data_IF_600961596386
#
_entry.id   IF_600961596386
#
_cell.length_a   1.000
_cell.length_b   1.000
_cell.length_c   1.000
_cell.angle_alpha   90.00
_cell.angle_beta   90.00
_cell.angle_gamma   90.00
#
_symmetry.space_group_name_H-M   'P 1'
#
loop_
_entity.id
_entity.type
_entity.pdbx_description
1 polymer ?
#
# COMPACT_ATOMS: atom_id res chain seq x y z
N UNK A 1 -33.72 -45.99 -42.32
CA UNK A 1 -34.28 -46.22 -40.57
C UNK A 1 -33.60 -46.93 -39.99
N UNK A 2 -32.31 -45.96 -39.35
CA UNK A 2 -31.09 -47.21 -38.47
C UNK A 2 -31.88 -47.66 -37.21
N UNK A 3 -31.45 -48.50 -37.33
CA UNK A 3 -31.91 -49.31 -35.58
C UNK A 3 -31.24 -48.36 -34.69
N UNK A 4 -32.17 -48.42 -34.08
CA UNK A 4 -31.76 -47.62 -32.36
C UNK A 4 -30.55 -48.73 -32.03
N UNK A 5 -30.21 -48.19 -31.62
CA UNK A 5 -28.63 -49.39 -30.13
C UNK A 5 -29.50 -49.52 -29.64
N UNK A 6 -29.85 -50.64 -29.07
CA UNK A 6 -30.61 -50.99 -27.52
C UNK A 6 -29.43 -50.57 -26.79
N UNK A 7 -29.74 -49.88 -26.00
CA UNK A 7 -29.26 -49.36 -24.41
C UNK A 7 -29.02 -50.85 -23.73
N UNK A 8 -27.74 -51.36 -23.63
CA UNK A 8 -27.67 -52.80 -22.88
C UNK A 8 -28.09 -52.23 -21.72
N UNK A 9 -28.72 -53.05 -21.17
CA UNK A 9 -29.77 -52.73 -19.91
C UNK A 9 -28.56 -53.72 -18.55
N UNK A 10 -28.24 -52.73 -17.41
CA UNK A 10 -27.53 -53.51 -16.52
C UNK A 10 -27.63 -55.56 -16.30
N UNK A 11 -29.07 -55.45 -16.74
CA UNK A 11 -29.68 -56.47 -16.06
C UNK A 11 -29.24 -57.91 -17.54
N UNK A 12 -28.82 -57.51 -18.40
CA UNK A 12 -28.39 -58.29 -19.31
C UNK A 12 -26.67 -58.54 -19.11
N UNK A 13 -25.63 -57.63 -18.18
CA UNK A 13 -24.37 -57.63 -17.83
C UNK A 13 -24.11 -59.51 -17.01
N UNK A 14 -23.14 -60.11 -17.48
CA UNK A 14 -22.71 -61.10 -16.28
C UNK A 14 -22.16 -60.66 -15.27
N UNK A 15 -22.44 -61.59 -13.72
CA UNK A 15 -21.99 -60.86 -12.25
C UNK A 15 -20.90 -60.60 -12.02
N UNK A 16 -19.97 -60.70 -12.84
CA UNK A 16 -18.89 -60.27 -12.38
C UNK A 16 -18.11 -59.08 -12.74
N UNK A 17 -18.70 -59.12 -14.47
CA UNK A 17 -18.74 -57.17 -14.23
C UNK A 17 -19.29 -56.37 -13.43
N UNK A 18 -20.95 -56.92 -13.22
CA UNK A 18 -21.88 -56.45 -12.31
C UNK A 18 -21.12 -55.78 -11.04
N UNK A 19 -20.68 -56.78 -10.18
CA UNK A 19 -19.72 -57.12 -9.10
C UNK A 19 -18.04 -56.05 -8.91
N UNK A 20 -18.05 -55.90 -10.38
CA UNK A 20 -16.42 -55.07 -10.42
C UNK A 20 -17.05 -53.96 -11.04
N UNK A 21 -17.85 -53.35 -11.53
CA UNK A 21 -18.45 -52.07 -11.31
C UNK A 21 -19.11 -51.54 -10.20
N UNK A 22 -19.79 -52.13 -9.33
CA UNK A 22 -20.26 -51.91 -8.12
C UNK A 22 -19.44 -51.73 -7.15
N UNK A 23 -17.77 -52.53 -7.32
CA UNK A 23 -16.84 -52.44 -5.92
C UNK A 23 -15.78 -51.21 -6.27
N UNK A 24 -16.45 -50.33 -7.47
CA UNK A 24 -16.36 -48.83 -7.20
C UNK A 24 -17.42 -47.74 -6.75
N UNK A 25 -17.96 -48.18 -6.42
CA UNK A 25 -19.01 -47.05 -6.00
C UNK A 25 -19.17 -47.19 -4.65
N UNK A 26 -19.67 -45.88 -3.73
CA UNK A 26 -19.36 -45.74 -2.49
C UNK A 26 -20.54 -46.41 -1.92
N UNK A 27 -20.88 -46.41 -0.89
CA UNK A 27 -22.06 -47.28 0.17
C UNK A 27 -23.38 -46.79 0.03
N UNK A 28 -23.19 -45.21 -0.09
CA UNK A 28 -24.32 -44.82 -0.53
C UNK A 28 -25.44 -44.86 -1.33
N UNK A 29 -24.59 -45.08 -2.40
CA UNK A 29 -24.86 -45.57 -4.21
C UNK A 29 -25.21 -46.71 -4.49
N UNK A 30 -24.48 -47.78 -3.72
CA UNK A 30 -25.07 -48.92 -3.82
C UNK A 30 -26.03 -49.12 -2.72
N UNK A 31 -26.32 -48.73 -1.79
CA UNK A 31 -27.12 -48.55 -1.01
C UNK A 31 -28.97 -48.08 -1.94
N UNK A 32 -28.85 -46.91 -2.98
CA UNK A 32 -29.69 -46.35 -3.63
C UNK A 32 -30.13 -47.45 -4.78
N UNK A 33 -29.10 -48.00 -5.59
CA UNK A 33 -28.95 -49.41 -6.81
C UNK A 33 -29.54 -49.90 -6.08
N UNK A 34 -29.36 -50.97 -5.24
CA UNK A 34 -30.10 -52.04 -4.41
C UNK A 34 -31.70 -51.93 -4.33
N UNK A 35 -31.87 -50.62 -4.63
CA UNK A 35 -33.58 -50.46 -4.45
C UNK A 35 -34.44 -50.12 -6.05
N UNK A 36 -33.47 -50.30 -7.08
CA UNK A 36 -33.37 -50.30 -8.39
C UNK A 36 -33.67 -51.59 -8.65
N UNK A 37 -33.29 -52.75 -8.59
CA UNK A 37 -33.56 -53.66 -8.89
C UNK A 37 -32.79 -55.08 -7.97
N UNK A 38 -34.01 -55.99 -7.96
CA UNK A 38 -33.59 -57.21 -7.06
C UNK A 38 -32.42 -58.47 -7.55
N UNK A 39 -31.53 -58.16 -8.47
CA UNK A 39 -30.54 -58.73 -9.08
C UNK A 39 -29.08 -58.19 -8.70
N UNK A 40 -29.41 -56.48 -8.78
CA UNK A 40 -28.43 -55.68 -8.28
C UNK A 40 -28.26 -55.91 -6.64
N UNK A 41 -29.39 -56.28 -6.02
CA UNK A 41 -30.00 -56.32 -3.97
C UNK A 41 -29.26 -57.22 -4.30
N UNK A 42 -29.22 -58.55 -4.31
CA UNK A 42 -28.46 -60.02 -4.37
C UNK A 42 -26.85 -59.50 -4.22
N UNK A 43 -26.63 -59.03 -5.70
CA UNK A 43 -24.97 -58.80 -5.74
C UNK A 43 -24.55 -57.56 -4.67
N UNK A 44 -25.08 -56.41 -4.80
CA UNK A 44 -25.03 -55.94 -3.56
C UNK A 44 -24.66 -55.77 -2.44
N UNK A 45 -25.28 -57.34 -2.03
CA UNK A 45 -25.19 -57.92 -0.30
C UNK A 45 -23.87 -59.31 -0.60
N UNK A 46 -23.33 -59.17 -1.55
CA UNK A 46 -22.16 -60.29 -1.12
C UNK A 46 -20.68 -59.98 -0.89
N UNK A 47 -20.51 -60.79 -0.28
CA UNK A 47 -19.38 -60.67 0.69
C UNK A 47 -18.05 -60.16 -0.27
N UNK A 48 -18.08 -60.63 -1.03
CA UNK A 48 -16.73 -60.59 -2.11
C UNK A 48 -16.53 -59.09 -2.58
N UNK A 49 -17.74 -58.29 -2.43
CA UNK A 49 -17.79 -57.02 -3.38
C UNK A 49 -17.02 -56.52 -1.83
N UNK A 50 -18.01 -56.66 -0.64
CA UNK A 50 -17.57 -56.03 0.50
C UNK A 50 -16.22 -56.14 0.97
N UNK A 51 -15.92 -57.21 0.91
CA UNK A 51 -14.45 -57.17 1.33
C UNK A 51 -13.46 -56.39 0.89
N UNK A 52 -13.70 -56.23 -0.31
CA UNK A 52 -13.28 -55.38 -2.11
C UNK A 52 -13.19 -54.11 -1.07
N UNK A 53 -14.77 -53.59 -1.24
CA UNK A 53 -14.72 -52.21 -0.50
C UNK A 53 -14.21 -51.93 0.55
N UNK A 54 -14.09 -52.44 2.15
CA UNK A 54 -13.11 -52.46 3.11
C UNK A 54 -11.91 -52.61 2.82
N UNK A 55 -11.51 -52.88 1.95
CA UNK A 55 -9.64 -52.85 1.42
C UNK A 55 -9.37 -51.51 0.61
N UNK A 56 -10.20 -51.43 -0.24
CA UNK A 56 -10.40 -50.34 -1.31
C UNK A 56 -10.42 -48.65 -0.43
N UNK A 57 -11.37 -49.03 1.17
CA UNK A 57 -11.62 -47.92 2.21
C UNK A 57 -10.18 -47.39 3.07
N UNK A 58 -9.86 -48.96 3.61
CA UNK A 58 -8.89 -48.99 4.40
C UNK A 58 -7.69 -48.59 3.80
N UNK A 59 -7.36 -48.72 2.52
CA UNK A 59 -6.35 -47.98 1.71
C UNK A 59 -6.24 -46.98 1.16
N UNK A 60 -7.67 -46.56 0.85
CA UNK A 60 -8.23 -44.87 1.07
C UNK A 60 -7.68 -44.00 2.06
N UNK A 61 -8.25 -44.70 3.29
CA UNK A 61 -8.02 -43.52 4.51
C UNK A 61 -6.66 -43.73 4.75
N UNK A 62 -5.86 -44.86 4.81
CA UNK A 62 -4.06 -44.78 4.84
C UNK A 62 -3.24 -43.59 4.11
N UNK A 63 -3.67 -43.30 2.83
CA UNK A 63 -3.25 -42.31 2.15
C UNK A 63 -4.11 -41.05 2.91
N UNK A 64 -5.31 -40.91 3.06
CA UNK A 64 -5.99 -39.35 3.18
C UNK A 64 -5.95 -39.22 4.77
N UNK A 65 -5.33 -40.01 5.69
CA UNK A 65 -4.95 -39.78 6.97
C UNK A 65 -3.34 -39.16 7.30
N UNK A 66 -2.33 -39.98 6.11
CA UNK A 66 -0.95 -39.57 5.90
C UNK A 66 -0.56 -38.36 5.53
N UNK A 67 -1.73 -37.64 4.53
CA UNK A 67 -1.60 -36.27 4.12
C UNK A 67 -2.44 -35.28 5.03
N UNK A 68 -2.92 -35.56 6.12
CA UNK A 68 -3.40 -35.04 6.68
C UNK A 68 -2.73 -34.04 7.40
N UNK A 69 -2.90 -32.25 7.07
CA UNK A 69 -2.63 -31.12 7.96
C UNK A 69 -2.18 -31.63 9.62
N UNK A 70 -1.25 -31.09 10.12
CA UNK A 70 -1.00 -30.94 11.65
C UNK A 70 -2.42 -29.98 12.24
N UNK A 71 -2.51 -30.33 13.55
CA UNK A 71 -3.11 -29.63 13.90
C UNK A 71 -3.09 -28.00 13.76
N UNK A 72 -2.10 -27.61 14.14
CA UNK A 72 -1.53 -26.30 14.47
C UNK A 72 -1.48 -25.82 13.30
N UNK A 73 -1.33 -25.81 11.95
CA UNK A 73 -1.79 -25.61 10.66
C UNK A 73 -3.29 -24.88 10.48
N UNK A 74 -3.89 -26.09 10.88
CA UNK A 74 -5.69 -25.39 11.06
C UNK A 74 -5.89 -24.30 12.34
N UNK A 75 -4.99 -23.96 12.63
CA UNK A 75 -5.78 -22.92 14.21
C UNK A 75 -4.67 -22.15 13.46
N UNK A 76 -5.30 -20.77 14.52
CA UNK A 76 -4.81 -19.13 14.31
C UNK A 76 -3.42 -19.06 14.84
N UNK A 77 -2.17 -18.33 14.24
CA UNK A 77 -2.27 -17.43 13.60
C UNK A 77 -2.74 -17.82 11.57
N UNK A 78 -1.87 -19.32 11.62
CA UNK A 78 -2.41 -19.69 10.09
C UNK A 78 -3.47 -19.79 9.37
N UNK A 79 -4.47 -20.11 10.32
CA UNK A 79 -5.48 -20.64 9.21
C UNK A 79 -6.83 -20.88 10.46
N UNK A 80 -7.96 -20.03 10.46
CA UNK A 80 -9.12 -19.78 11.21
C UNK A 80 -10.24 -20.85 10.88
N UNK A 81 -9.90 -22.62 10.61
CA UNK A 81 -10.27 -23.35 10.45
C UNK A 81 -11.08 -24.13 11.37
N UNK A 82 -9.97 -25.04 12.55
CA UNK A 82 -9.78 -25.12 13.81
C UNK A 82 -9.98 -24.34 14.91
N UNK A 83 -10.85 -23.84 15.58
CA UNK A 83 -11.07 -22.71 16.22
C UNK A 83 -11.38 -23.37 18.24
N UNK A 84 -10.56 -23.48 18.60
CA UNK A 84 -10.58 -23.62 20.53
C UNK A 84 -11.66 -22.80 21.35
N UNK A 85 -12.31 -23.05 21.94
CA UNK A 85 -12.76 -21.95 22.99
C UNK A 85 -12.29 -20.77 22.86
N UNK A 86 -10.82 -21.13 23.48
CA UNK A 86 -10.15 -19.62 23.99
C UNK A 86 -9.77 -18.63 22.05
N UNK A 87 -9.49 -19.72 21.84
CA UNK A 87 -9.60 -18.77 19.97
C UNK A 87 -10.99 -17.71 20.03
N UNK A 88 -12.09 -18.57 20.04
CA UNK A 88 -13.40 -17.64 20.06
C UNK A 88 -13.42 -16.65 20.87
N UNK A 89 -13.47 -17.09 22.05
CA UNK A 89 -12.90 -16.00 24.05
C UNK A 89 -12.01 -14.43 23.28
N UNK A 90 -10.90 -14.82 22.76
CA UNK A 90 -9.96 -14.38 22.09
C UNK A 90 -10.19 -13.32 21.24
N UNK A 91 -11.44 -13.53 19.81
CA UNK A 91 -11.94 -13.07 19.18
C UNK A 91 -12.71 -12.31 19.20
N UNK A 92 -14.10 -12.67 20.30
CA UNK A 92 -14.90 -11.49 21.01
C UNK A 92 -14.25 -10.83 21.53
N UNK A 93 -12.93 -11.10 22.42
CA UNK A 93 -12.21 -9.88 23.20
C UNK A 93 -12.21 -8.85 22.04
N UNK A 94 -11.39 -9.52 21.44
CA UNK A 94 -10.47 -8.14 20.13
C UNK A 94 -10.99 -7.90 19.37
N UNK A 95 -12.89 -8.23 19.06
CA UNK A 95 -13.56 -6.71 18.39
C UNK A 95 -13.88 -6.34 19.07
N UNK A 96 -14.32 -6.51 20.67
CA UNK A 96 -15.00 -5.37 21.27
C UNK A 96 -13.99 -4.61 21.93
N UNK A 97 -12.43 -4.71 21.88
CA UNK A 97 -11.43 -4.10 22.76
C UNK A 97 -11.03 -2.86 20.66
N UNK A 98 -11.28 -3.14 20.12
CA UNK A 98 -11.64 -3.01 18.35
C UNK A 98 -12.33 -1.74 18.40
N UNK A 99 -13.44 -2.42 18.73
CA UNK A 99 -15.11 -1.47 18.77
C UNK A 99 -15.19 -0.31 19.35
N UNK A 100 -14.51 -0.57 20.34
CA UNK A 100 -14.05 0.31 22.02
C UNK A 100 -13.02 1.21 20.94
N UNK A 101 -12.06 1.41 20.67
CA UNK A 101 -10.99 1.91 19.85
C UNK A 101 -11.26 2.62 18.81
N UNK A 102 -12.37 2.04 17.80
CA UNK A 102 -12.86 2.98 16.90
C UNK A 102 -14.12 3.48 17.42
N UNK A 103 -14.95 3.49 18.73
CA UNK A 103 -15.67 4.49 19.29
C UNK A 103 -15.24 5.53 19.40
N UNK A 104 -13.89 5.29 20.48
CA UNK A 104 -13.12 6.58 20.90
C UNK A 104 -13.01 7.51 19.85
N UNK A 105 -12.00 6.69 18.27
CA UNK A 105 -11.63 7.46 17.22
C UNK A 105 -12.55 8.11 16.74
N UNK A 106 -13.82 7.77 16.67
CA UNK A 106 -15.06 8.29 16.22
C UNK A 106 -15.75 9.90 16.99
N UNK A 107 -15.25 9.68 18.01
CA UNK A 107 -15.55 10.60 19.31
C UNK A 107 -14.66 11.90 18.65
N UNK A 108 -13.36 11.54 18.47
CA UNK A 108 -12.31 12.69 18.29
C UNK A 108 -12.08 12.84 16.83
N UNK A 109 -13.38 12.40 15.96
CA UNK A 109 -12.69 12.54 14.30
C UNK A 109 -13.25 14.28 14.55
N UNK A 110 -11.94 14.83 13.59
CA UNK A 110 -11.75 16.33 13.30
C UNK A 110 -12.64 16.41 12.14
N UNK A 111 -13.27 17.63 12.30
CA UNK A 111 -14.54 17.93 11.17
C UNK A 111 -13.81 18.01 9.66
N UNK A 112 -14.31 17.76 8.50
CA UNK A 112 -14.02 18.08 7.29
C UNK A 112 -12.91 19.64 6.94
N UNK A 113 -14.15 20.77 7.99
CA UNK A 113 -13.49 21.53 7.80
C UNK A 113 -11.72 21.82 8.19
N UNK A 114 -11.73 21.17 9.69
CA UNK A 114 -10.47 21.42 10.77
C UNK A 114 -9.42 20.65 9.63
N UNK A 115 -9.73 19.57 8.39
CA UNK A 115 -8.75 18.85 7.67
C UNK A 115 -8.74 19.78 6.53
N UNK A 116 -9.14 20.67 6.07
CA UNK A 116 -9.02 21.40 5.06
C UNK A 116 -8.29 22.62 5.36
N UNK A 117 -8.16 22.97 6.79
CA UNK A 117 -7.48 24.12 7.19
C UNK A 117 -6.06 23.28 7.93
N UNK A 118 -5.97 22.34 7.82
CA UNK A 118 -4.56 21.37 8.20
C UNK A 118 -3.99 20.93 7.06
N UNK A 119 -4.60 21.63 5.84
CA UNK A 119 -4.22 21.14 4.35
C UNK A 119 -3.86 19.94 4.25
N UNK A 120 -4.59 19.08 4.88
CA UNK A 120 -4.78 17.68 4.95
C UNK A 120 -5.51 17.13 3.56
N UNK A 121 -6.64 18.01 3.73
CA UNK A 121 -7.99 17.71 2.29
C UNK A 121 -7.23 19.12 1.52
N UNK A 122 -7.40 18.58 -0.03
CA UNK A 122 -7.17 19.71 -1.09
C UNK A 122 -8.71 20.61 -0.62
N UNK A 123 -8.77 22.05 -0.95
CA UNK A 123 -9.98 22.13 -0.81
C UNK A 123 -10.96 21.93 -2.44
N UNK A 124 -10.08 21.76 -3.17
CA UNK A 124 -10.97 21.17 -4.78
C UNK A 124 -11.47 19.78 -4.43
N UNK A 125 -10.96 19.49 -3.28
CA UNK A 125 -11.91 17.67 -2.81
C UNK A 125 -13.35 17.96 -1.94
N UNK A 126 -13.20 19.28 -2.07
CA UNK A 126 -14.12 19.38 -0.61
C UNK A 126 -15.67 20.57 -1.27
N UNK A 127 -16.82 20.03 -1.21
CA UNK A 127 -18.12 20.69 -1.57
C UNK A 127 -18.93 20.73 -0.43
N UNK A 128 -19.38 22.21 -0.28
CA UNK A 128 -20.73 22.68 0.92
C UNK A 128 -22.00 21.87 0.49
N UNK A 129 -21.97 21.16 0.80
CA UNK A 129 -23.45 20.67 0.64
C UNK A 129 -24.61 21.33 0.64
N UNK A 130 -25.37 21.54 -0.59
CA UNK A 130 -27.09 22.41 -0.05
C UNK A 130 -28.09 22.44 0.83
N UNK A 131 -28.20 21.35 1.80
CA UNK A 131 -29.39 20.71 2.85
C UNK A 131 -28.69 21.02 4.12
N UNK A 132 -27.37 20.36 3.89
CA UNK A 132 -27.15 20.66 5.61
C UNK A 132 -25.97 21.85 5.68
N UNK A 133 -25.40 22.23 4.62
CA UNK A 133 -24.54 23.53 5.28
C UNK A 133 -22.88 22.98 5.15
N UNK A 134 -22.87 21.64 5.80
CA UNK A 134 -21.63 21.34 5.60
C UNK A 134 -20.35 20.92 4.89
N UNK A 135 -19.25 20.77 5.00
CA UNK A 135 -18.50 20.71 3.89
C UNK A 135 -17.77 18.65 3.79
N UNK A 136 -18.22 18.84 2.10
CA UNK A 136 -18.31 16.61 2.32
C UNK A 136 -17.66 16.88 1.42
N UNK A 137 -16.75 15.62 1.27
CA UNK A 137 -15.44 15.35 0.92
C UNK A 137 -16.20 14.86 -0.83
N UNK A 138 -15.99 15.37 -1.50
CA UNK A 138 -15.95 14.96 -3.38
C UNK A 138 -14.97 14.65 -4.05
N UNK A 139 -15.26 13.39 -4.75
CA UNK A 139 -14.40 12.45 -5.67
C UNK A 139 -12.70 12.99 -5.72
N UNK A 140 -11.85 12.20 -5.31
CA UNK A 140 -10.46 13.15 -4.83
C UNK A 140 -9.94 12.60 -6.19
N UNK A 141 -9.88 11.42 -7.17
CA UNK A 141 -9.13 10.95 -8.25
C UNK A 141 -8.63 12.01 -9.58
N UNK A 142 -9.32 12.63 -9.47
CA UNK A 142 -8.80 13.69 -10.02
C UNK A 142 -8.35 14.94 -9.98
N UNK A 143 -8.28 15.26 -8.59
CA UNK A 143 -7.38 16.41 -7.84
C UNK A 143 -5.84 16.08 -7.85
N UNK A 144 -5.16 15.07 -7.98
CA UNK A 144 -4.21 14.46 -7.90
C UNK A 144 -3.40 14.83 -9.15
N UNK A 145 -3.97 14.13 -10.13
CA UNK A 145 -3.43 14.83 -11.50
C UNK A 145 -3.19 16.36 -11.59
N UNK A 146 -4.57 17.15 -11.45
CA UNK A 146 -4.73 18.66 -11.85
C UNK A 146 -3.70 19.50 -10.71
N UNK A 147 -3.37 18.76 -9.42
CA UNK A 147 -2.52 19.21 -9.04
C UNK A 147 -0.94 18.92 -9.48
N UNK A 148 -0.43 18.13 -9.43
CA UNK A 148 0.93 17.61 -10.80
C UNK A 148 0.37 18.39 -11.73
N UNK A 149 0.20 18.87 -12.55
CA UNK A 149 -0.13 19.64 -13.53
C UNK A 149 0.23 21.15 -13.38
N UNK A 150 -0.64 21.71 -12.28
CA UNK A 150 -0.36 23.06 -11.72
C UNK A 150 1.30 22.92 -10.83
N UNK A 151 1.53 21.80 -10.18
CA UNK A 151 2.96 22.16 -9.74
C UNK A 151 3.89 22.49 -10.90
N UNK A 152 3.56 21.29 -12.30
CA UNK A 152 4.57 21.28 -13.14
C UNK A 152 4.59 22.66 -13.74
N UNK A 153 3.49 23.52 -14.33
CA UNK A 153 3.02 24.58 -14.76
C UNK A 153 3.77 25.87 -13.48
N UNK A 154 3.51 26.02 -12.43
CA UNK A 154 4.02 26.61 -11.50
C UNK A 154 5.97 26.75 -11.93
N UNK A 155 6.01 25.44 -11.74
CA UNK A 155 7.60 25.28 -11.86
C UNK A 155 8.10 26.19 -12.56
N UNK A 156 7.41 25.73 -13.96
CA UNK A 156 7.76 26.21 -15.47
C UNK A 156 7.80 27.83 -15.61
N UNK A 157 6.86 28.72 -15.31
CA UNK A 157 6.78 29.84 -14.86
C UNK A 157 7.72 30.43 -13.83
N UNK A 158 8.38 29.57 -12.97
CA UNK A 158 9.01 29.81 -11.92
C UNK A 158 10.42 30.12 -12.33
N UNK A 159 10.58 29.06 -13.75
CA UNK A 159 11.63 29.03 -14.21
C UNK A 159 11.97 29.93 -15.18
N UNK A 160 11.15 30.60 -16.01
CA UNK A 160 10.90 31.89 -16.71
C UNK A 160 11.19 32.66 -16.48
N UNK A 161 10.69 32.79 -15.17
CA UNK A 161 10.66 34.41 -14.33
C UNK A 161 12.09 34.77 -13.88
N UNK A 162 12.21 33.93 -13.32
CA UNK A 162 14.39 33.54 -12.34
C UNK A 162 14.60 34.03 -13.46
N UNK A 163 14.39 33.48 -15.16
CA UNK A 163 15.37 33.30 -16.04
C UNK A 163 15.36 35.14 -16.89
N UNK A 164 14.30 35.65 -17.22
CA UNK A 164 13.71 37.23 -16.82
C UNK A 164 14.29 38.01 -15.72
N UNK A 165 14.58 37.95 -14.47
CA UNK A 165 15.22 38.44 -13.52
C UNK A 165 16.46 38.48 -13.76
N UNK A 166 17.30 37.32 -13.57
CA UNK A 166 18.65 37.26 -14.20
C UNK A 166 19.10 38.13 -15.16
N UNK A 167 18.25 37.69 -16.48
CA UNK A 167 18.54 38.50 -17.43
C UNK A 167 18.45 40.30 -17.18
N UNK A 168 17.57 40.51 -16.79
CA UNK A 168 17.29 41.82 -15.93
C UNK A 168 18.36 42.60 -15.04
N UNK A 169 19.01 41.64 -14.11
CA UNK A 169 19.93 42.06 -13.27
C UNK A 169 21.15 42.31 -14.06
N UNK A 170 21.55 41.39 -14.85
CA UNK A 170 22.75 41.22 -15.88
C UNK A 170 22.73 42.80 -16.91
N UNK A 171 21.47 42.86 -17.36
CA UNK A 171 21.87 43.87 -18.01
C UNK A 171 21.44 45.28 -17.20
N UNK A 172 21.38 44.88 -15.87
CA UNK A 172 21.36 46.31 -14.74
C UNK A 172 23.07 46.53 -14.73
N UNK A 173 23.67 45.56 -14.34
CA UNK A 173 25.05 45.50 -13.79
C UNK A 173 26.34 45.78 -15.25
N UNK A 174 25.69 45.78 -16.56
CA UNK A 174 26.46 46.53 -17.40
C UNK A 174 26.09 48.00 -17.72
N UNK A 175 24.80 48.21 -17.22
CA UNK A 175 24.48 49.72 -17.57
C UNK A 175 24.93 50.31 -15.77
N UNK A 176 24.78 50.12 -15.19
CA UNK A 176 25.36 50.45 -13.91
C UNK A 176 26.59 49.88 -13.84
N UNK A 177 27.43 50.69 -14.38
CA UNK A 177 28.68 50.16 -13.53
C UNK A 177 29.19 49.53 -12.46
N UNK A 178 29.27 48.18 -12.45
CA UNK A 178 28.78 47.49 -11.00
C UNK A 178 29.55 47.70 -9.67
N UNK A 179 28.83 47.16 -8.66
CA UNK A 179 29.92 47.16 -7.50
C UNK A 179 31.53 47.40 -8.02
N UNK A 180 31.93 46.61 -8.51
CA UNK A 180 33.16 46.40 -9.13
C UNK A 180 33.87 47.89 -9.78
N UNK A 181 33.19 48.61 -10.14
CA UNK A 181 33.71 50.24 -10.96
C UNK A 181 33.54 51.11 -9.40
N UNK A 182 32.40 50.87 -8.55
CA UNK A 182 32.17 51.46 -7.16
C UNK A 182 33.50 51.13 -6.05
N UNK A 183 33.87 50.07 -5.92
CA UNK A 183 34.86 49.48 -5.55
C UNK A 183 36.49 49.96 -6.42
N UNK A 184 36.02 50.06 -6.98
CA UNK A 184 37.50 50.51 -8.23
C UNK A 184 37.62 51.76 -8.04
N UNK A 185 36.81 52.58 -8.06
CA UNK A 185 36.66 53.89 -7.49
C UNK A 185 37.08 54.11 -6.25
N UNK A 186 36.65 53.75 -4.87
CA UNK A 186 37.19 54.05 -3.95
C UNK A 186 38.57 53.46 -3.81
N UNK A 187 38.89 52.30 -4.36
CA UNK A 187 40.59 51.94 -3.57
C UNK A 187 41.34 52.96 -5.09
N UNK A 188 40.85 53.13 -5.63
CA UNK A 188 41.97 54.28 -6.81
C UNK A 188 41.50 55.87 -5.79
N UNK A 189 40.46 55.88 -5.42
CA UNK A 189 40.55 57.35 -4.47
C UNK A 189 41.37 57.05 -3.38
N UNK A 190 41.79 55.75 -2.84
CA UNK A 190 42.38 55.94 -1.24
C UNK A 190 44.19 55.61 -2.14
N UNK A 191 43.97 55.54 -3.41
CA UNK A 191 45.72 55.17 -3.96
C UNK A 191 45.94 56.98 -4.48
N UNK A 192 45.50 57.84 -4.02
CA UNK A 192 45.54 59.36 -4.05
C UNK A 192 46.63 59.93 -3.29
N UNK A 193 46.84 59.70 -2.11
CA UNK A 193 47.41 59.98 -0.81
C UNK A 193 48.44 58.62 -0.03
N UNK A 194 49.64 59.28 -0.82
CA UNK A 194 50.51 58.30 -0.11
C UNK A 194 51.85 58.41 -0.86
N UNK A 195 52.47 59.86 -1.13
CA UNK A 195 54.07 60.41 -1.05
C UNK A 195 54.60 59.78 0.55
N UNK A 196 54.93 58.94 0.69
CA UNK A 196 56.09 58.55 1.44
C UNK A 196 55.97 58.58 3.64
N UNK A 197 56.65 57.33 3.64
CA UNK A 197 56.49 56.64 4.80
C UNK A 197 57.60 57.14 5.63
N UNK A 198 56.67 56.42 7.30
CA UNK A 198 57.42 56.20 8.02
C UNK A 198 56.72 55.61 9.38
N UNK A 199 56.88 54.35 9.84
CA UNK A 199 56.72 53.75 11.53
C UNK A 199 55.25 53.44 11.72
N UNK A 200 55.15 52.48 12.19
CA UNK A 200 54.67 51.96 13.10
C UNK A 200 53.13 51.89 13.50
N UNK A 201 52.15 51.00 13.08
CA UNK A 201 51.59 50.03 14.31
C UNK A 201 50.59 51.30 15.41
N UNK A 202 49.10 51.26 15.14
CA UNK A 202 48.19 51.15 15.75
C UNK A 202 47.06 51.09 14.95
N UNK A 203 45.80 50.10 15.19
CA UNK A 203 44.16 50.52 15.16
C UNK A 203 43.88 50.67 13.93
N UNK A 204 43.63 49.66 13.06
CA UNK A 204 42.58 49.48 12.11
C UNK A 204 41.16 48.88 12.86
N UNK A 205 40.36 49.59 13.12
CA UNK A 205 38.90 49.15 13.32
C UNK A 205 38.43 48.50 12.41
N UNK A 206 38.31 47.06 12.20
CA UNK A 206 37.45 46.33 11.56
C UNK A 206 36.39 46.29 11.18
N UNK A 207 35.57 46.56 10.24
CA UNK A 207 34.32 47.00 9.50
C UNK A 207 33.92 45.66 8.44
N UNK A 208 35.20 44.82 8.48
CA UNK A 208 34.97 43.45 7.30
C UNK A 208 33.92 42.55 8.64
N UNK A 209 33.73 42.35 9.77
CA UNK A 209 33.34 41.38 10.10
C UNK A 209 31.94 41.14 9.96
N UNK A 210 30.91 42.14 9.53
CA UNK A 210 29.30 42.11 9.39
C UNK A 210 29.14 41.15 7.48
N UNK A 211 30.11 40.97 7.10
CA UNK A 211 29.88 40.52 5.81
C UNK A 211 30.31 38.93 5.61
N UNK A 212 31.45 38.62 5.94
CA UNK A 212 31.62 37.39 7.18
C UNK A 212 30.64 36.62 7.83
N UNK A 213 29.91 37.58 8.86
CA UNK A 213 29.20 36.85 9.44
C UNK A 213 27.65 36.20 8.79
N UNK A 214 27.41 37.06 7.68
CA UNK A 214 26.09 36.93 7.02
C UNK A 214 26.32 35.24 5.97
N UNK A 215 27.63 35.47 5.63
CA UNK A 215 28.60 34.26 4.50
C UNK A 215 28.08 32.87 5.56
N UNK A 216 29.03 32.88 6.43
CA UNK A 216 28.81 31.97 7.84
C UNK A 216 27.41 31.60 8.43
N UNK A 217 26.29 32.90 8.31
CA UNK A 217 25.31 32.30 8.73
C UNK A 217 24.30 31.30 7.37
N UNK A 218 24.74 31.62 5.99
CA UNK A 218 24.15 30.64 5.43
C UNK A 218 24.84 29.51 5.18
N UNK A 219 25.89 28.86 5.36
CA UNK A 219 26.29 27.84 5.39
C UNK A 219 25.71 27.59 6.39
N UNK A 220 25.89 27.81 7.52
CA UNK A 220 25.54 27.07 8.80
C UNK A 220 24.13 26.77 8.97
N UNK A 221 23.27 27.48 7.89
CA UNK A 221 21.40 26.95 7.56
C UNK A 221 21.49 25.90 6.61
N UNK A 222 22.43 26.07 5.54
CA UNK A 222 23.02 24.85 4.53
C UNK A 222 23.07 23.66 5.47
N UNK A 223 23.87 23.62 6.08
CA UNK A 223 24.48 22.34 7.01
C UNK A 223 23.49 21.60 7.83
N UNK A 224 23.20 22.72 8.76
CA UNK A 224 21.87 21.56 9.43
C UNK A 224 20.66 21.23 9.15
N UNK A 225 20.46 21.18 7.42
CA UNK A 225 19.75 20.39 6.70
C UNK A 225 20.28 19.10 6.91
N UNK A 226 21.47 18.49 6.54
CA UNK A 226 22.25 17.60 5.81
C UNK A 226 22.52 16.61 7.35
N UNK A 227 22.50 16.98 8.63
CA UNK A 227 23.08 16.32 9.61
C UNK A 227 21.60 15.28 10.11
N UNK A 228 20.05 15.72 9.57
CA UNK A 228 18.95 14.86 10.35
C UNK A 228 18.96 13.68 8.78
N UNK A 229 19.83 12.65 8.28
CA UNK A 229 19.29 11.35 7.57
C UNK A 229 20.54 10.81 7.70
N UNK A 230 20.60 10.15 8.90
CA UNK A 230 21.23 8.76 9.37
C UNK A 230 21.06 8.55 11.24
N UNK A 231 19.51 8.26 11.47
CA UNK A 231 19.65 7.39 12.54
C UNK A 231 17.73 7.24 12.33
#
# INVERSE_FOLDING_TARGET
MYPIETVSSLNTLPDELLLHILGHLDYPFLLALSRVSHRVRSISLDRVLHLQLLHNSSVHLSVFLSRRPPLRSLQPPASAIYLTRTHVAARRLHFRLLSATLNRSLSRRPSISSLVNARILPKDCCRRDRSSGEIIVTYFKLSERRHRLDFEKFREGMQDWLEKKARAIKKHKSHVGGVGILVWRFTKRNRGTDSSPTGSFTRACSNTHHVSSLRRFWEDVGAEGSSLRNR
#
